data_IF_450415296127
#
_entry.id   IF_450415296127
#
_cell.length_a   1.000
_cell.length_b   1.000
_cell.length_c   1.000
_cell.angle_alpha   90.00
_cell.angle_beta   90.00
_cell.angle_gamma   90.00
#
_symmetry.space_group_name_H-M   'P 1'
#
loop_
_entity.id
_entity.type
_entity.pdbx_description
1 polymer ?
#
# COMPACT_ATOMS: atom_id res chain seq x y z
N UNK A 1 16.84 6.77 4.18
CA UNK A 1 16.98 5.60 3.73
C UNK A 1 15.83 4.83 4.03
N UNK A 2 15.80 3.31 3.55
CA UNK A 2 14.92 2.55 4.04
C UNK A 2 15.22 1.85 5.66
N UNK A 3 16.02 1.85 5.52
CA UNK A 3 15.96 1.78 7.34
C UNK A 3 15.73 2.69 8.29
N UNK A 4 15.60 4.35 7.84
CA UNK A 4 15.38 5.15 8.56
C UNK A 4 13.50 5.17 8.58
N UNK A 5 13.21 5.06 6.91
CA UNK A 5 11.80 4.79 7.44
C UNK A 5 11.13 3.45 8.29
N UNK A 6 11.44 2.83 8.09
CA UNK A 6 11.18 1.27 8.83
C UNK A 6 11.33 1.34 10.17
N UNK A 7 12.49 2.24 10.52
CA UNK A 7 12.24 2.83 12.31
C UNK A 7 11.28 4.15 12.35
N UNK A 8 11.13 5.43 11.53
CA UNK A 8 10.34 5.48 11.88
C UNK A 8 8.97 5.48 11.89
N UNK A 9 8.08 4.69 10.96
CA UNK A 9 7.16 3.71 11.53
C UNK A 9 6.95 2.63 11.91
N UNK A 10 7.87 2.83 12.57
CA UNK A 10 7.95 0.70 13.24
C UNK A 10 6.72 0.67 14.04
N UNK A 11 5.95 1.55 14.47
CA UNK A 11 4.61 1.18 15.33
C UNK A 11 3.51 0.86 14.11
N UNK A 12 3.67 1.60 12.95
CA UNK A 12 2.77 1.00 11.38
C UNK A 12 2.33 -0.48 11.19
N UNK A 13 4.19 -0.19 11.26
CA UNK A 13 4.83 -1.68 10.50
C UNK A 13 4.91 -2.92 11.45
N UNK A 14 5.20 -2.48 12.27
CA UNK A 14 5.47 -3.56 13.58
C UNK A 14 4.97 -3.53 15.30
N UNK A 15 4.04 -2.78 15.04
CA UNK A 15 3.67 -2.49 16.26
C UNK A 15 2.76 -3.96 16.83
N UNK A 16 3.33 -4.58 17.83
CA UNK A 16 2.47 -5.89 18.55
C UNK A 16 0.93 -6.40 18.07
N UNK A 17 0.57 -5.03 17.93
CA UNK A 17 -1.49 -5.48 17.95
C UNK A 17 -1.20 -5.39 16.34
N UNK A 18 -0.41 -4.94 15.04
CA UNK A 18 -0.42 -4.95 14.16
C UNK A 18 -0.76 -6.62 13.90
N UNK A 19 -1.31 -7.20 13.15
CA UNK A 19 -1.77 -8.93 12.13
C UNK A 19 -1.70 -8.65 11.23
N UNK A 20 -0.86 -9.67 10.34
CA UNK A 20 -0.67 -9.61 8.64
C UNK A 20 -2.21 -9.99 8.78
N UNK A 21 -2.71 -9.50 8.00
CA UNK A 21 -4.02 -9.85 7.26
C UNK A 21 -3.73 -10.38 5.63
N UNK A 22 -3.04 -11.97 6.16
CA UNK A 22 -2.81 -12.69 5.06
C UNK A 22 -3.69 -12.36 3.31
N UNK A 23 -2.82 -12.47 2.12
CA UNK A 23 -3.47 -11.75 0.95
C UNK A 23 -4.39 -12.01 0.83
N UNK A 24 -5.46 -11.17 0.56
CA UNK A 24 -6.94 -10.98 0.38
C UNK A 24 -6.82 -10.34 -0.46
N UNK A 25 -6.95 -9.91 -1.98
CA UNK A 25 -7.65 -9.00 -2.94
C UNK A 25 -8.57 -8.84 -2.44
N UNK A 26 -9.59 -9.16 -1.98
CA UNK A 26 -10.73 -9.41 -1.54
C UNK A 26 -11.11 -8.01 -0.39
N UNK A 27 -10.08 -7.51 0.22
CA UNK A 27 -9.88 -6.22 0.64
C UNK A 27 -9.32 -4.75 0.11
N UNK A 28 -8.63 -5.26 -1.06
CA UNK A 28 -7.72 -4.25 -1.57
C UNK A 28 -8.38 -4.58 -2.96
N UNK A 29 -8.76 -3.77 -4.05
CA UNK A 29 -8.95 -3.70 -4.95
C UNK A 29 -8.25 -2.30 -5.93
N UNK A 30 -8.17 -2.29 -7.05
CA UNK A 30 -7.28 -1.41 -7.73
C UNK A 30 -8.51 -0.79 -8.71
N UNK A 31 -9.38 0.08 -8.55
CA UNK A 31 -10.54 0.31 -9.49
C UNK A 31 -9.91 1.28 -10.98
N UNK A 32 -9.14 1.51 -11.11
CA UNK A 32 -8.37 1.86 -12.67
C UNK A 32 -7.51 0.84 -13.28
N UNK A 33 -8.13 0.83 -14.45
CA UNK A 33 -8.36 -0.28 -15.23
C UNK A 33 -6.50 -0.63 -16.44
N UNK A 34 -5.59 0.51 -15.72
CA UNK A 34 -4.49 1.39 -16.03
C UNK A 34 -3.55 -0.01 -15.57
N UNK A 35 -3.90 -0.25 -14.00
CA UNK A 35 -3.10 -0.73 -12.90
C UNK A 35 -3.72 -1.96 -12.71
N UNK A 36 -2.95 -3.11 -12.28
CA UNK A 36 -3.26 -4.63 -11.97
C UNK A 36 -2.75 -4.70 -10.63
N UNK A 37 -3.51 -5.30 -10.11
CA UNK A 37 -2.98 -5.64 -8.43
C UNK A 37 -2.85 -7.80 -8.60
N UNK A 38 -1.32 -7.80 -8.09
CA UNK A 38 -1.30 -9.04 -8.15
C UNK A 38 -1.11 -9.68 -6.88
N UNK A 39 -1.08 -11.17 -6.41
CA UNK A 39 -0.93 -12.29 -5.39
C UNK A 39 0.55 -12.41 -5.33
N UNK A 40 0.61 -13.11 -6.66
CA UNK A 40 2.23 -13.41 -6.56
C UNK A 40 2.89 -12.98 -7.90
N UNK A 41 3.90 -13.26 -7.93
CA UNK A 41 4.51 -13.13 -9.48
C UNK A 41 4.86 -11.67 -9.79
N UNK A 42 5.21 -11.31 -11.07
CA UNK A 42 5.79 -10.05 -11.21
C UNK A 42 4.47 -9.33 -12.55
N UNK A 43 4.99 -8.31 -12.86
CA UNK A 43 4.24 -7.49 -13.61
C UNK A 43 3.14 -6.67 -13.31
N UNK A 44 3.10 -6.89 -12.15
CA UNK A 44 1.97 -5.60 -10.79
C UNK A 44 2.10 -5.17 -10.07
N UNK A 45 1.15 -4.90 -9.75
CA UNK A 45 1.06 -3.84 -8.03
C UNK A 45 0.66 -5.35 -7.34
N UNK A 46 2.16 -5.18 -6.45
CA UNK A 46 1.69 -6.58 -5.59
C UNK A 46 1.23 -6.06 -3.79
N UNK A 47 0.06 -6.59 -3.59
CA UNK A 47 0.04 -5.68 -2.27
C UNK A 47 -0.43 -6.92 -0.77
N UNK A 48 -0.03 -6.47 0.37
CA UNK A 48 0.21 -6.40 1.32
C UNK A 48 -0.65 -5.77 2.72
N UNK A 49 -1.51 -6.49 3.67
CA UNK A 49 -2.09 -5.82 4.52
C UNK A 49 -1.32 -6.68 5.91
N UNK A 50 -1.43 -5.31 6.65
CA UNK A 50 -1.38 -5.52 8.20
C UNK A 50 -2.99 -4.72 8.90
N UNK A 51 -3.75 -5.19 9.80
CA UNK A 51 -4.54 -4.53 10.60
C UNK A 51 -4.69 -4.71 12.11
N UNK A 52 -5.06 -3.47 13.12
CA UNK A 52 -5.24 -3.79 13.85
C UNK A 52 -6.76 -3.08 14.59
N UNK A 53 -6.95 -3.37 15.95
CA UNK A 53 -8.37 -2.54 15.83
C UNK A 53 -8.14 -0.81 15.46
N UNK A 54 -7.35 -0.44 15.20
CA UNK A 54 -7.49 1.06 14.99
C UNK A 54 -7.16 1.60 14.21
N UNK A 55 -6.11 0.66 12.90
CA UNK A 55 -5.74 0.85 11.56
C UNK A 55 -5.45 -0.53 10.45
N UNK A 56 -5.32 -0.22 9.18
CA UNK A 56 -5.50 -0.98 8.39
C UNK A 56 -4.08 -0.36 7.97
N UNK A 57 -2.81 -0.76 7.77
CA UNK A 57 -1.78 -0.79 6.58
C UNK A 57 -2.26 -1.64 5.26
N UNK A 58 -2.00 -0.76 4.10
CA UNK A 58 -2.01 -1.40 3.10
C UNK A 58 -0.48 -1.22 2.11
N UNK A 59 0.57 -2.08 2.21
CA UNK A 59 1.93 -2.10 1.46
C UNK A 59 1.28 -1.91 -0.07
N UNK A 60 2.01 -1.70 -1.16
CA UNK A 60 2.12 -1.63 -2.40
C UNK A 60 3.00 -1.96 -3.12
N UNK A 61 4.11 -2.28 -3.62
CA UNK A 61 4.91 -2.81 -3.77
C UNK A 61 5.05 -2.92 -5.44
N UNK A 62 5.91 -2.20 -6.22
CA UNK A 62 6.08 -1.59 -7.41
C UNK A 62 7.05 -2.99 -8.19
N UNK A 63 6.18 -4.05 -8.56
CA UNK A 63 6.54 -5.01 -9.89
C UNK A 63 6.53 -5.33 -11.00
N UNK A 64 6.29 -3.67 -11.63
CA UNK A 64 5.71 -3.71 -12.67
C UNK A 64 7.09 -3.38 -13.72
N UNK A 65 7.01 -3.97 -14.96
CA UNK A 65 8.33 -4.19 -15.27
C UNK A 65 9.40 -4.96 -15.14
N UNK A 66 9.27 -5.95 -14.42
CA UNK A 66 9.73 -6.91 -13.93
C UNK A 66 9.14 -8.11 -14.74
N UNK A 67 10.60 -8.83 -14.85
CA UNK A 67 10.17 -10.37 -15.78
C UNK A 67 9.81 -11.66 -15.08
N UNK A 68 10.89 -11.63 -13.80
CA UNK A 68 10.40 -12.31 -12.70
C UNK A 68 10.40 -11.99 -11.10
N UNK A 69 9.81 -12.45 -10.22
CA UNK A 69 9.74 -12.32 -9.05
C UNK A 69 10.50 -12.86 -8.01
N UNK A 70 12.33 -12.96 -8.43
CA UNK A 70 13.28 -13.80 -7.89
C UNK A 70 13.96 -12.55 -7.40
N UNK A 71 14.02 -12.68 -5.92
CA UNK A 71 14.67 -11.33 -5.02
C UNK A 71 15.49 -11.25 -5.41
N UNK A 72 16.14 -12.54 -5.13
CA UNK A 72 18.03 -12.66 -5.36
C UNK A 72 18.79 -12.20 -6.42
N UNK A 73 17.99 -11.99 -7.64
CA UNK A 73 18.54 -11.61 -8.75
C UNK A 73 18.83 -10.24 -9.14
N UNK A 74 19.30 -9.96 -9.85
CA UNK A 74 19.36 -8.09 -10.35
C UNK A 74 18.06 -8.04 -11.24
N UNK A 75 17.52 -7.35 -10.51
CA UNK A 75 16.01 -6.77 -11.13
C UNK A 75 16.90 -5.19 -11.98
N UNK A 76 15.75 -4.99 -13.09
CA UNK A 76 15.54 -3.92 -13.72
C UNK A 76 14.68 -2.84 -12.92
N UNK A 77 14.84 -1.70 -12.89
CA UNK A 77 13.97 -0.54 -12.08
C UNK A 77 12.64 -0.96 -12.51
N UNK A 78 11.69 -0.94 -11.58
CA UNK A 78 10.15 -1.22 -12.07
C UNK A 78 9.99 0.20 -12.74
N UNK A 79 8.48 -0.23 -13.06
CA UNK A 79 8.54 1.23 -14.31
C UNK A 79 7.52 1.93 -13.33
N UNK A 80 7.83 3.34 -12.94
CA UNK A 80 6.84 4.07 -12.04
C UNK A 80 5.62 3.99 -12.34
N UNK A 81 4.53 3.88 -11.32
CA UNK A 81 2.87 3.69 -11.41
C UNK A 81 2.09 5.15 -11.21
N UNK A 82 1.54 5.93 -11.50
CA UNK A 82 1.21 7.23 -11.01
C UNK A 82 -0.66 7.08 -11.30
N UNK A 83 -1.32 8.10 -10.52
CA UNK A 83 -3.01 7.95 -10.15
C UNK A 83 -3.20 6.66 -9.97
N UNK A 84 -3.09 5.86 -8.61
CA UNK A 84 -3.56 4.66 -8.24
C UNK A 84 -4.77 4.72 -7.79
N UNK A 85 -5.63 4.51 -8.13
CA UNK A 85 -6.89 4.52 -7.44
C UNK A 85 -7.28 3.29 -6.43
N UNK A 86 -6.97 3.31 -5.06
CA UNK A 86 -7.54 2.41 -4.57
C UNK A 86 -8.79 2.42 -3.80
N UNK A 87 -9.25 1.01 -3.97
CA UNK A 87 -10.82 0.96 -2.99
C UNK A 87 -10.56 -0.15 -1.85
N UNK A 88 -10.37 0.02 -0.60
CA UNK A 88 -10.04 -0.16 0.10
C UNK A 88 -11.51 -1.18 1.13
N UNK A 89 -11.93 -2.26 1.42
CA UNK A 89 -13.08 -2.98 2.15
C UNK A 89 -12.06 -2.46 3.85
N UNK A 90 -13.58 -1.83 4.71
CA UNK A 90 -13.13 -1.25 6.08
C UNK A 90 -14.40 -1.80 6.60
N UNK A 91 -13.80 -2.13 8.19
CA UNK A 91 -15.07 -3.00 8.79
C UNK A 91 -16.12 -2.19 9.19
N UNK A 92 -15.73 -0.99 9.57
CA UNK A 92 -17.01 0.37 10.21
C UNK A 92 -16.24 1.78 9.35
N UNK A 93 -16.68 1.77 8.52
CA UNK A 93 -16.44 3.45 7.46
C UNK A 93 -16.53 4.60 8.09
N UNK A 94 -17.70 4.70 9.38
CA UNK A 94 -18.02 6.00 10.05
C UNK A 94 -16.80 6.25 11.45
N UNK A 95 -15.48 5.16 10.98
CA UNK A 95 -14.51 5.34 11.74
C UNK A 95 -13.02 5.80 11.28
N UNK A 96 -13.47 6.00 9.82
CA UNK A 96 -11.93 6.58 9.10
C UNK A 96 -12.20 8.08 9.23
N UNK A 97 -11.20 8.29 10.20
CA UNK A 97 -10.68 9.38 9.86
C UNK A 97 -9.56 10.21 9.29
N UNK A 98 -8.80 9.37 8.65
CA UNK A 98 -7.77 9.61 8.14
C UNK A 98 -6.82 8.91 7.02
N UNK A 99 -7.10 8.71 5.73
CA UNK A 99 -5.92 7.97 4.61
C UNK A 99 -4.76 8.51 4.64
N UNK A 100 -3.28 8.05 5.17
CA UNK A 100 -2.28 8.71 4.69
C UNK A 100 -1.25 7.77 3.98
N UNK A 101 -0.42 8.15 3.23
CA UNK A 101 0.55 8.07 2.13
C UNK A 101 1.93 7.99 2.36
N UNK A 102 2.80 7.03 2.98
CA UNK A 102 4.29 7.29 3.14
C UNK A 102 5.06 6.85 1.72
N UNK A 103 5.84 7.09 1.69
CA UNK A 103 7.28 6.48 0.32
C UNK A 103 8.65 6.77 1.33
N UNK A 104 9.37 5.48 1.22
CA UNK A 104 10.69 5.62 1.90
C UNK A 104 11.88 5.72 0.09
N UNK A 105 11.10 5.95 -0.92
CA UNK A 105 11.78 6.38 -2.11
C UNK A 105 11.79 7.68 -1.79
N UNK A 106 11.55 8.43 -1.51
CA UNK A 106 11.79 10.12 -1.14
C UNK A 106 12.48 10.68 0.29
N UNK A 107 13.28 9.51 0.56
CA UNK A 107 13.78 9.54 2.02
C UNK A 107 12.94 8.80 3.30
N UNK A 108 13.47 9.35 4.47
CA UNK A 108 12.88 9.00 5.88
C UNK A 108 10.83 8.81 5.75
N UNK A 109 10.29 9.22 4.73
CA UNK A 109 9.39 9.59 4.51
C UNK A 109 8.70 9.53 4.87
N UNK A 110 7.75 10.92 5.28
CA UNK A 110 6.87 11.46 6.13
C UNK A 110 5.22 10.66 5.47
N UNK A 111 4.18 10.36 6.65
CA UNK A 111 3.18 10.06 6.40
C UNK A 111 2.18 11.89 5.57
N UNK A 112 2.08 11.34 4.44
CA UNK A 112 0.91 13.01 4.02
C UNK A 112 -0.26 12.83 4.02
N UNK A 113 -0.91 13.33 4.02
CA UNK A 113 -2.64 13.14 3.62
C UNK A 113 -3.14 12.69 2.15
N UNK A 114 -3.72 11.83 2.27
CA UNK A 114 -4.62 11.76 0.84
C UNK A 114 -5.81 12.04 1.03
N UNK A 115 -6.62 12.85 -0.01
CA UNK A 115 -8.01 13.25 -0.35
C UNK A 115 -8.78 11.74 -0.26
N UNK A 116 -9.87 11.31 0.65
CA UNK A 116 -10.82 9.71 0.26
C UNK A 116 -12.23 10.79 0.36
N UNK A 117 -12.77 9.04 -0.17
CA UNK A 117 -14.14 9.32 -0.26
C UNK A 117 -14.28 8.09 0.49
N UNK A 118 -15.70 7.65 1.47
CA UNK A 118 -16.26 7.03 2.47
C UNK A 118 -17.44 6.27 1.85
N UNK A 119 -17.70 5.01 1.28
CA UNK A 119 -19.26 4.77 0.60
C UNK A 119 -19.38 3.57 0.72
N UNK A 120 -20.76 2.87 0.86
CA UNK A 120 -20.75 1.21 0.78
C UNK A 120 -19.62 0.50 1.29
N UNK A 121 -19.00 0.54 2.49
CA UNK A 121 -17.96 -0.21 3.36
C UNK A 121 -16.79 0.30 2.70
N UNK A 122 -16.75 1.10 1.84
CA UNK A 122 -15.26 1.13 1.45
C UNK A 122 -14.80 2.31 1.49
N UNK A 123 -13.48 2.62 1.71
CA UNK A 123 -12.58 3.94 1.10
C UNK A 123 -12.19 3.68 0.30
N UNK A 124 -11.85 4.60 -0.47
CA UNK A 124 -11.46 5.05 -1.95
C UNK A 124 -10.49 6.39 -1.57
N UNK A 125 -9.43 6.09 -2.48
CA UNK A 125 -7.97 7.12 -2.46
C UNK A 125 -7.75 6.82 -3.15
N UNK A 126 -6.96 8.09 -4.56
CA UNK A 126 -5.68 8.26 -5.30
C UNK A 126 -4.25 8.16 -4.62
N UNK A 127 -3.67 7.09 -5.04
CA UNK A 127 -2.03 7.48 -4.23
C UNK A 127 -1.37 8.17 -5.78
N UNK A 128 -0.74 8.84 -5.51
CA UNK A 128 -0.16 9.82 -6.86
C UNK A 128 0.86 9.03 -7.28
N UNK A 129 1.85 8.39 -6.50
CA UNK A 129 2.61 8.24 -7.28
C UNK A 129 3.46 6.84 -6.38
N UNK A 130 3.78 5.68 -7.31
CA UNK A 130 4.12 4.56 -6.62
C UNK A 130 5.63 3.82 -7.44
N UNK A 131 6.76 4.27 -6.82
CA UNK A 131 7.99 3.95 -7.82
C UNK A 131 8.63 2.71 -7.20
N UNK A 132 9.02 2.38 -5.90
CA UNK A 132 9.26 0.54 -5.32
C UNK A 132 8.18 0.04 -4.45
N UNK A 133 8.22 0.99 -3.52
CA UNK A 133 7.13 0.57 -2.23
C UNK A 133 6.39 1.76 -1.45
N UNK A 134 5.07 1.37 -1.31
CA UNK A 134 4.52 2.75 -0.69
C UNK A 134 3.75 1.81 1.06
N UNK A 135 3.57 2.82 1.47
CA UNK A 135 2.63 2.36 2.67
C UNK A 135 1.31 3.06 2.74
N UNK A 136 0.02 2.34 2.49
CA UNK A 136 -1.20 3.24 2.84
C UNK A 136 -1.64 3.03 4.42
N UNK A 137 -2.07 4.32 4.97
CA UNK A 137 -2.33 3.88 6.26
C UNK A 137 -3.75 4.48 6.73
N UNK A 138 -4.82 3.60 7.12
CA UNK A 138 -6.10 4.05 7.01
C UNK A 138 -6.56 3.96 8.55
N UNK A 139 -7.12 5.09 9.06
CA UNK A 139 -7.52 5.00 10.54
C UNK A 139 -8.83 5.56 10.54
#
# INVERSE_FOLDING_TARGET
>A
SQFSFITAHENALFAPEMRSVGERLELVTVTSPQHRLIDDGAGGIWTALSRSDEATVVHLINLVGLDNARWRDAAPEPIPQEGIRLRLRVDDPSRVEQVLWATPDEGPGTFQPLEFSVGDGFVEAEVPRLAYWDLILVR
#
